data_IF_536624148598
#
_entry.id   IF_536624148598
#
_cell.length_a   1.000
_cell.length_b   1.000
_cell.length_c   1.000
_cell.angle_alpha   90.00
_cell.angle_beta   90.00
_cell.angle_gamma   90.00
#
_symmetry.space_group_name_H-M   'P 1'
#
loop_
_entity.id
_entity.type
_entity.pdbx_description
1 polymer ?
#
# COMPACT_ATOMS: atom_id res chain seq x y z
N UNK A 1 26.55 28.33 -0.24
CA UNK A 1 25.73 27.12 -0.99
C UNK A 1 24.59 27.00 -0.12
N UNK A 2 23.28 26.84 0.00
CA UNK A 2 22.42 26.40 0.84
C UNK A 2 22.17 25.16 0.73
N UNK A 3 22.82 23.94 0.76
CA UNK A 3 21.85 22.52 0.79
C UNK A 3 20.95 22.51 0.37
N UNK A 4 20.07 22.43 -1.11
CA UNK A 4 18.80 22.50 -1.20
C UNK A 4 18.54 21.37 0.05
N UNK A 5 17.29 21.25 0.97
CA UNK A 5 16.94 20.28 1.64
C UNK A 5 16.58 19.00 0.93
N UNK A 6 16.60 18.17 1.39
CA UNK A 6 16.89 16.46 0.55
C UNK A 6 14.62 16.71 1.01
N UNK A 7 13.92 16.19 -0.09
CA UNK A 7 12.34 16.24 0.34
C UNK A 7 12.23 14.60 1.04
N UNK A 8 10.98 14.68 2.06
CA UNK A 8 10.84 13.79 2.78
C UNK A 8 9.70 12.87 2.56
N UNK A 9 9.95 11.71 2.58
CA UNK A 9 8.82 10.37 2.20
C UNK A 9 8.33 9.90 3.26
N UNK A 10 6.47 9.74 3.94
CA UNK A 10 6.29 8.53 5.07
C UNK A 10 6.32 7.40 4.19
N UNK A 11 6.48 6.54 4.73
CA UNK A 11 6.45 4.89 4.46
C UNK A 11 5.83 3.76 5.45
N UNK A 12 4.22 3.48 5.42
CA UNK A 12 3.95 2.78 6.57
C UNK A 12 4.58 1.16 5.92
N UNK A 13 4.82 0.42 6.69
CA UNK A 13 5.02 -1.12 6.91
C UNK A 13 6.55 -1.24 5.87
N UNK A 14 7.74 -0.40 5.93
CA UNK A 14 8.43 -0.49 5.43
C UNK A 14 9.59 -2.03 5.53
N UNK A 15 9.26 -2.50 6.98
CA UNK A 15 10.50 -3.38 7.03
C UNK A 15 10.09 -4.47 6.28
N UNK A 16 9.30 -4.42 4.96
CA UNK A 16 9.75 -5.84 4.44
C UNK A 16 9.18 -5.46 3.01
N UNK A 17 8.74 -5.98 1.93
CA UNK A 17 7.94 -6.33 0.47
C UNK A 17 8.01 -4.68 -0.18
N UNK A 18 7.02 -4.71 -0.64
CA UNK A 18 6.69 -3.67 -1.06
C UNK A 18 7.15 -1.71 -0.40
N UNK A 19 7.30 -2.29 0.99
CA UNK A 19 6.91 -0.97 1.69
C UNK A 19 8.85 -0.25 1.28
N UNK A 20 9.33 -1.79 1.43
CA UNK A 20 11.38 -1.87 1.62
C UNK A 20 11.47 -1.41 0.51
N UNK A 21 11.18 -1.93 -0.70
CA UNK A 21 11.14 -1.45 -2.09
C UNK A 21 10.78 0.15 -2.21
N UNK A 22 9.99 0.61 -1.92
CA UNK A 22 9.62 2.38 -2.08
C UNK A 22 10.55 2.68 -0.93
N UNK A 23 10.90 2.45 0.01
CA UNK A 23 12.04 2.64 0.83
C UNK A 23 13.30 3.04 0.30
N UNK A 24 14.04 2.09 0.00
CA UNK A 24 15.17 1.77 -1.28
C UNK A 24 15.49 3.20 -2.21
N UNK A 25 13.81 2.72 -2.87
CA UNK A 25 13.86 3.45 -4.31
C UNK A 25 13.92 4.74 -4.13
N UNK A 26 13.04 5.23 -3.51
CA UNK A 26 12.80 6.55 -2.94
C UNK A 26 14.54 7.17 -2.28
N UNK A 27 15.10 6.67 -1.38
CA UNK A 27 16.32 7.05 -1.16
C UNK A 27 17.18 7.16 -1.99
N UNK A 28 17.62 6.58 -3.05
CA UNK A 28 17.94 6.40 -4.04
C UNK A 28 17.82 7.72 -4.92
N UNK A 29 16.44 8.10 -5.00
CA UNK A 29 15.77 9.29 -5.38
C UNK A 29 16.26 10.49 -4.59
N UNK A 30 17.06 10.51 -3.78
CA UNK A 30 17.58 11.50 -2.76
C UNK A 30 16.21 11.73 -2.04
N UNK A 31 15.15 11.37 -1.37
CA UNK A 31 14.88 11.57 -0.05
C UNK A 31 15.28 10.83 0.83
N UNK A 32 14.87 11.57 1.99
CA UNK A 32 14.57 11.70 3.32
C UNK A 32 13.48 11.00 3.94
N UNK A 33 13.79 9.94 4.63
CA UNK A 33 12.41 9.10 4.90
C UNK A 33 12.13 9.36 6.49
N UNK A 34 10.63 8.86 6.41
CA UNK A 34 9.96 8.69 7.71
C UNK A 34 9.48 7.29 8.08
N UNK A 35 9.75 6.18 8.70
CA UNK A 35 9.92 4.98 8.80
C UNK A 35 8.96 4.39 9.67
N UNK A 36 7.76 3.71 9.21
CA UNK A 36 6.66 3.45 10.20
C UNK A 36 6.27 2.31 10.37
N UNK A 37 6.28 1.22 11.12
CA UNK A 37 6.32 -0.27 11.68
C UNK A 37 6.12 -0.36 13.03
N UNK A 38 5.53 -1.67 13.48
CA UNK A 38 5.97 -2.15 14.86
C UNK A 38 6.98 -2.31 15.19
N UNK A 39 7.99 -2.84 14.30
CA UNK A 39 8.99 -3.79 14.56
C UNK A 39 10.36 -2.41 14.73
N UNK A 40 10.30 -1.95 15.23
CA UNK A 40 12.06 -1.02 15.74
C UNK A 40 13.24 -1.82 15.22
N UNK A 41 13.77 -2.83 15.59
CA UNK A 41 14.97 -3.19 15.27
C UNK A 41 14.71 -3.42 13.22
N UNK A 42 13.74 -3.71 13.20
CA UNK A 42 13.46 -3.94 11.40
C UNK A 42 13.78 -2.64 10.74
N UNK A 43 13.18 -1.53 11.28
CA UNK A 43 13.25 -0.06 10.97
C UNK A 43 14.47 0.51 11.33
N UNK A 44 15.29 0.22 12.35
CA UNK A 44 16.61 0.97 12.51
C UNK A 44 17.07 0.45 11.98
N UNK A 45 17.67 -1.20 11.62
CA UNK A 45 18.20 -1.88 10.62
C UNK A 45 17.99 -1.60 8.84
N UNK A 46 16.87 -0.93 8.52
CA UNK A 46 16.47 -0.64 7.12
C UNK A 46 16.99 1.02 7.12
N UNK A 47 16.76 1.75 8.29
CA UNK A 47 17.72 3.42 8.32
C UNK A 47 19.17 3.25 8.21
N UNK A 48 19.99 2.00 8.92
CA UNK A 48 21.03 2.22 8.92
C UNK A 48 21.69 1.81 7.12
N UNK A 49 20.55 0.34 6.86
CA UNK A 49 21.23 0.62 5.22
C UNK A 49 21.25 1.61 4.23
N UNK A 50 19.58 2.57 4.34
CA UNK A 50 19.59 3.61 3.44
C UNK A 50 20.46 4.72 3.70
N UNK A 51 21.39 4.91 5.24
CA UNK A 51 22.33 5.87 5.25
C UNK A 51 23.55 5.47 4.53
N UNK A 52 23.62 4.46 4.87
CA UNK A 52 25.12 3.31 4.25
C UNK A 52 24.65 3.14 2.63
N UNK A 53 24.02 3.45 1.81
CA UNK A 53 23.89 2.62 0.96
C UNK A 53 23.23 4.38 -0.30
N UNK A 54 22.67 5.24 0.52
CA UNK A 54 22.15 6.31 -0.34
C UNK A 54 22.16 7.32 0.71
N UNK A 55 23.25 7.66 1.99
CA UNK A 55 23.11 8.72 2.35
C UNK A 55 21.91 9.46 2.68
N UNK A 56 20.44 8.72 2.94
CA UNK A 56 19.34 9.24 3.60
C UNK A 56 19.10 9.03 4.56
N UNK A 57 18.68 10.17 5.23
CA UNK A 57 18.64 10.05 6.66
C UNK A 57 16.88 9.26 7.12
N UNK A 58 16.92 8.84 7.92
CA UNK A 58 15.72 8.05 8.48
C UNK A 58 15.28 8.66 10.23
N UNK A 59 13.98 8.88 10.04
CA UNK A 59 13.70 9.09 11.30
C UNK A 59 11.91 7.64 11.45
N UNK A 60 12.31 7.30 12.86
CA UNK A 60 12.01 5.69 12.80
C UNK A 60 10.95 6.20 13.74
N UNK A 61 9.55 5.72 13.57
CA UNK A 61 8.27 5.52 14.66
C UNK A 61 7.57 4.00 14.70
N UNK A 62 8.19 4.07 15.52
CA UNK A 62 8.10 2.13 15.89
C UNK A 62 6.13 2.31 16.59
N UNK A 63 5.44 2.46 15.81
CA UNK A 63 4.07 1.81 16.12
C UNK A 63 3.14 1.38 16.24
N UNK A 64 2.22 1.13 16.34
CA UNK A 64 1.36 0.02 15.51
C UNK A 64 0.13 0.89 14.92
N UNK A 65 -0.57 0.75 13.66
CA UNK A 65 -1.53 1.48 13.19
C UNK A 65 -2.63 0.57 13.52
N UNK A 66 -2.95 -0.58 13.84
CA UNK A 66 -4.39 -0.82 14.46
C UNK A 66 -4.70 0.07 15.70
N UNK A 67 -3.92 0.65 16.34
CA UNK A 67 -4.22 1.66 17.67
C UNK A 67 -4.52 3.34 17.22
N UNK A 68 -5.48 3.64 18.61
CA UNK A 68 -5.41 5.20 17.97
C UNK A 68 -4.55 5.95 18.28
N UNK A 69 -3.48 5.35 19.29
CA UNK A 69 -2.70 6.19 19.70
C UNK A 69 -1.54 5.80 18.55
N UNK A 70 -1.32 4.69 17.99
CA UNK A 70 -0.28 4.44 16.80
C UNK A 70 -0.75 5.69 15.78
N UNK A 71 -2.11 5.32 15.26
CA UNK A 71 -2.39 6.56 14.65
C UNK A 71 -2.25 8.05 14.21
N UNK A 72 -2.44 8.42 15.89
CA UNK A 72 -2.52 9.27 16.05
C UNK A 72 -1.23 9.87 16.28
N UNK A 73 -0.16 9.48 16.67
CA UNK A 73 1.60 9.62 16.37
C UNK A 73 2.11 10.06 14.74
N UNK A 74 1.28 9.35 13.95
CA UNK A 74 1.66 9.51 12.74
C UNK A 74 1.10 10.74 12.04
N UNK A 75 -0.31 10.80 12.70
CA UNK A 75 -0.66 11.77 12.07
C UNK A 75 -0.37 13.46 12.72
N UNK A 76 0.55 13.74 13.96
CA UNK A 76 1.04 14.29 14.10
C UNK A 76 2.33 14.86 13.90
N UNK A 77 2.88 13.62 13.85
CA UNK A 77 4.21 13.48 12.12
C UNK A 77 4.17 14.05 11.13
N UNK A 78 2.43 13.53 10.56
CA UNK A 78 2.75 14.07 9.26
C UNK A 78 2.38 15.73 9.00
N UNK A 79 1.59 16.28 10.21
CA UNK A 79 1.51 17.85 10.35
C UNK A 79 2.55 18.81 10.01
N UNK A 80 3.88 17.81 9.87
CA UNK A 80 5.20 18.89 10.00
C UNK A 80 5.28 18.65 8.34
N UNK A 81 5.10 17.95 7.65
CA UNK A 81 4.51 18.09 6.35
C UNK A 81 5.65 16.89 5.42
N UNK A 82 5.42 16.63 4.16
CA UNK A 82 6.45 15.26 3.85
C UNK A 82 5.80 15.84 2.00
N UNK A 83 6.88 15.00 1.41
CA UNK A 83 6.70 15.27 -0.04
C UNK A 83 6.07 14.43 -0.63
N UNK A 84 6.02 13.02 0.09
CA UNK A 84 5.64 12.22 -0.32
C UNK A 84 4.91 10.95 1.07
N UNK A 85 4.36 10.66 0.81
CA UNK A 85 2.92 9.24 1.38
C UNK A 85 2.71 8.28 1.19
N UNK A 86 3.59 7.32 1.32
CA UNK A 86 3.12 5.59 0.81
C UNK A 86 2.02 4.85 2.31
N UNK A 87 1.21 5.03 2.18
CA UNK A 87 0.30 4.17 2.93
C UNK A 87 0.68 2.63 2.10
N UNK A 88 1.52 2.07 2.46
CA UNK A 88 1.68 0.60 2.59
C UNK A 88 1.21 -0.36 3.58
N UNK A 89 1.29 -0.05 4.86
CA UNK A 89 0.97 -1.30 5.89
C UNK A 89 -0.30 -1.61 5.61
N UNK A 90 -0.15 -2.96 5.58
CA UNK A 90 -1.70 -3.70 5.48
C UNK A 90 -1.51 -5.54 6.01
N UNK A 91 -2.36 -5.96 6.05
CA UNK A 91 -2.15 -7.77 5.86
C UNK A 91 -3.67 -7.92 5.85
N UNK A 92 -3.17 -9.56 5.43
CA UNK A 92 -4.33 -10.19 4.81
C UNK A 92 -4.78 -11.13 6.53
N UNK A 93 -6.06 -12.25 6.35
CA UNK A 93 -5.89 -12.92 7.69
C UNK A 93 -6.99 -14.13 6.64
N UNK A 94 -6.91 -15.01 7.27
CA UNK A 94 -7.43 -16.60 6.79
C UNK A 94 -8.62 -17.42 7.68
N UNK A 95 -9.12 -18.17 7.21
CA UNK A 95 -10.40 -19.00 7.94
C UNK A 95 -11.81 -18.63 7.22
N UNK A 96 -12.66 -18.72 8.20
CA UNK A 96 -14.04 -18.52 7.20
C UNK A 96 -14.29 -17.24 8.45
N UNK A 97 -15.09 -16.45 7.83
CA UNK A 97 -15.64 -15.31 8.38
C UNK A 97 -16.94 -15.22 9.32
N UNK A 98 -17.23 -16.54 8.99
CA UNK A 98 -17.75 -16.77 10.51
C UNK A 98 -17.34 -17.58 11.83
N UNK A 99 -16.45 -17.56 12.08
CA UNK A 99 -15.28 -18.18 12.67
C UNK A 99 -14.26 -17.81 13.06
N UNK A 100 -13.47 -16.48 12.36
CA UNK A 100 -12.85 -15.62 12.59
C UNK A 100 -12.76 -14.78 13.49
N UNK A 101 -11.93 -14.48 14.50
CA UNK A 101 -11.62 -13.63 15.81
C UNK A 101 -11.78 -12.36 15.16
N UNK A 102 -13.17 -11.65 15.73
CA UNK A 102 -13.61 -10.39 15.55
C UNK A 102 -12.61 -8.94 15.91
N UNK A 103 -11.68 -9.47 16.89
CA UNK A 103 -10.72 -8.33 16.82
C UNK A 103 -9.36 -8.32 16.02
N UNK A 104 -9.60 -9.39 15.72
CA UNK A 104 -8.10 -9.40 14.36
C UNK A 104 -8.91 -9.04 12.98
N UNK A 105 -10.23 -9.17 12.97
CA UNK A 105 -11.17 -8.58 11.58
C UNK A 105 -10.61 -7.09 11.73
N UNK A 106 -11.52 -6.65 12.98
CA UNK A 106 -11.34 -5.28 13.35
C UNK A 106 -10.00 -4.30 13.39
N UNK A 107 -8.66 -5.26 13.55
CA UNK A 107 -7.32 -4.65 13.45
C UNK A 107 -7.21 -4.69 12.12
N UNK A 108 -7.41 -5.70 10.93
CA UNK A 108 -7.07 -5.82 9.79
C UNK A 108 -7.90 -4.35 9.07
N UNK A 109 -9.05 -3.95 9.47
CA UNK A 109 -9.66 -2.66 9.14
C UNK A 109 -9.12 -1.43 9.44
N UNK A 110 -8.67 -1.48 10.86
CA UNK A 110 -8.18 -0.38 11.42
C UNK A 110 -6.41 -0.37 10.38
N UNK A 111 -5.89 -1.43 10.12
CA UNK A 111 -4.61 -0.92 9.50
C UNK A 111 -5.24 -1.13 8.29
N UNK A 112 -5.54 -1.68 7.22
CA UNK A 112 -5.94 -1.54 6.16
C UNK A 112 -7.00 -0.26 5.46
N UNK A 113 -7.75 0.04 6.21
CA UNK A 113 -8.59 1.52 5.76
C UNK A 113 -8.56 2.75 6.51
N UNK A 114 -8.61 2.50 8.01
CA UNK A 114 -8.67 3.64 9.04
C UNK A 114 -7.68 4.35 8.90
N UNK A 115 -6.64 3.31 8.93
CA UNK A 115 -4.92 4.40 8.83
C UNK A 115 -4.75 4.75 7.60
N UNK A 116 -4.96 4.35 6.40
CA UNK A 116 -5.33 4.82 5.05
C UNK A 116 -5.84 6.46 4.98
N UNK A 117 -7.37 6.38 5.65
CA UNK A 117 -8.04 7.50 5.59
C UNK A 117 -7.32 8.76 6.46
N UNK A 118 -7.05 8.03 7.98
CA UNK A 118 -6.44 9.09 8.75
C UNK A 118 -5.26 9.97 8.17
N UNK A 119 -4.07 9.16 7.80
CA UNK A 119 -2.60 9.48 7.14
C UNK A 119 -2.79 10.25 6.01
N UNK A 120 -4.13 9.37 4.82
CA UNK A 120 -4.18 10.55 3.97
C UNK A 120 -4.93 12.25 3.89
N UNK A 121 -5.77 12.01 5.09
CA UNK A 121 -6.63 13.23 5.33
C UNK A 121 -5.45 14.02 6.09
N UNK A 122 -4.96 13.71 6.91
CA UNK A 122 -3.44 14.60 7.87
C UNK A 122 -2.40 15.23 6.42
N UNK A 123 -1.92 14.24 5.62
CA UNK A 123 -1.05 14.86 4.74
C UNK A 123 -1.67 15.87 3.85
N UNK A 124 -2.75 15.87 3.49
CA UNK A 124 -3.31 16.62 2.53
C UNK A 124 -3.50 18.40 2.39
N UNK A 125 -3.82 18.74 3.97
CA UNK A 125 -3.97 20.10 4.23
C UNK A 125 -2.20 20.65 3.47
N UNK A 126 -1.17 20.20 4.55
CA UNK A 126 0.09 20.36 3.92
C UNK A 126 0.45 20.82 2.75
N UNK A 127 0.13 19.34 1.68
CA UNK A 127 0.47 19.12 0.98
C UNK A 127 -0.29 20.23 -0.27
N UNK A 128 -1.05 20.73 -0.28
CA UNK A 128 -2.19 21.67 -0.73
C UNK A 128 -1.68 22.95 -0.59
N UNK A 129 -1.26 22.94 0.46
CA UNK A 129 -0.86 24.73 0.88
C UNK A 129 0.74 24.69 0.14
N UNK A 130 1.14 23.60 -0.19
CA UNK A 130 2.38 23.83 -0.78
C UNK A 130 2.18 23.71 -1.86
N UNK A 131 1.37 23.30 -2.41
CA UNK A 131 1.45 23.27 -4.16
C UNK A 131 1.60 22.23 -4.73
N UNK A 132 2.39 20.98 -3.83
CA UNK A 132 2.77 19.61 -4.49
C UNK A 132 2.50 18.75 -3.12
N UNK A 133 2.49 17.62 -3.90
CA UNK A 133 2.66 16.18 -2.89
C UNK A 133 2.31 15.40 -3.88
N UNK A 134 2.52 13.67 -2.89
CA UNK A 134 2.53 12.63 -3.95
C UNK A 134 2.19 11.89 -2.58
N UNK A 135 1.04 10.64 -3.42
CA UNK A 135 0.16 10.44 -2.48
C UNK A 135 0.14 8.57 -3.27
N UNK A 136 0.75 7.41 -2.25
CA UNK A 136 0.89 5.98 -2.82
C UNK A 136 -0.13 5.78 -2.00
N UNK A 137 -1.46 4.66 -2.25
CA UNK A 137 -2.54 4.26 -1.36
C UNK A 137 -2.21 2.29 -2.08
N UNK A 138 -1.72 1.95 -1.44
CA UNK A 138 -1.19 0.00 -1.53
C UNK A 138 -2.76 -0.81 -1.18
N UNK A 139 -3.33 -0.93 -2.48
CA UNK A 139 -4.60 -1.08 -2.51
C UNK A 139 -4.24 -2.80 -2.98
N UNK A 140 -4.97 -3.64 -4.03
CA UNK A 140 -4.32 -4.58 -4.52
C UNK A 140 -5.69 -5.50 -5.72
N UNK A 141 -4.89 -6.14 -6.56
CA UNK A 141 -6.00 -6.48 -7.72
C UNK A 141 -7.19 -6.93 -6.90
N UNK A 142 -7.19 -7.38 -5.90
CA UNK A 142 -7.84 -8.33 -5.02
C UNK A 142 -9.32 -7.35 -4.68
N UNK A 143 -8.99 -6.05 -4.53
CA UNK A 143 -9.98 -4.89 -4.45
C UNK A 143 -10.98 -4.60 -5.82
N UNK A 144 -10.18 -5.16 -7.21
CA UNK A 144 -10.73 -4.79 -8.59
C UNK A 144 -12.28 -5.61 -9.25
N UNK A 145 -11.89 -7.16 -8.16
CA UNK A 145 -12.32 -7.75 -8.57
C UNK A 145 -13.52 -8.49 -7.70
N UNK A 146 -14.16 -9.19 -8.10
CA UNK A 146 -14.98 -9.92 -7.26
C UNK A 146 -14.40 -11.04 -6.71
N UNK A 147 -14.08 -11.43 -5.10
CA UNK A 147 -13.28 -12.59 -5.05
C UNK A 147 -13.52 -13.16 -3.77
N UNK A 148 -13.14 -13.63 -3.59
CA UNK A 148 -12.83 -14.72 -1.95
C UNK A 148 -12.14 -14.26 -1.22
N UNK A 149 -12.33 -13.94 -0.08
CA UNK A 149 -11.22 -12.96 0.87
C UNK A 149 -12.60 -11.47 1.21
N UNK A 150 -12.89 -12.13 1.79
CA UNK A 150 -14.94 -10.94 2.13
C UNK A 150 -14.13 -9.56 2.86
N UNK A 151 -13.23 -9.13 3.75
CA UNK A 151 -12.94 -8.27 4.63
C UNK A 151 -11.55 -7.66 3.98
N UNK A 152 -10.73 -8.50 3.53
CA UNK A 152 -9.39 -8.30 2.43
C UNK A 152 -9.70 -7.46 1.44
N UNK A 153 -11.22 -8.11 0.55
CA UNK A 153 -11.17 -7.74 -0.62
C UNK A 153 -12.06 -6.74 -0.53
N UNK A 154 -12.63 -6.35 0.20
CA UNK A 154 -13.62 -5.20 0.49
C UNK A 154 -12.63 -4.13 1.00
N UNK A 155 -11.51 -4.55 1.54
CA UNK A 155 -10.69 -3.25 2.52
C UNK A 155 -9.67 -2.50 1.21
N UNK A 156 -9.27 -3.73 0.42
CA UNK A 156 -8.76 -3.04 -0.72
C UNK A 156 -9.72 -2.46 -1.62
N UNK A 157 -10.75 -3.05 -2.13
CA UNK A 157 -11.92 -2.49 -2.94
C UNK A 157 -12.05 -0.21 -2.07
N UNK A 158 -12.29 -0.68 -0.67
CA UNK A 158 -12.13 0.57 -0.33
C UNK A 158 -11.49 1.24 -0.67
N UNK A 159 -9.54 1.26 -0.24
CA UNK A 159 -9.14 1.94 -0.88
C UNK A 159 -8.96 2.45 -2.21
N UNK A 160 -9.19 1.47 -3.03
CA UNK A 160 -9.22 1.82 -4.50
C UNK A 160 -10.39 2.96 -4.82
N UNK A 161 -11.37 2.96 -4.40
CA UNK A 161 -12.48 3.85 -4.76
C UNK A 161 -12.32 5.13 -3.97
N UNK A 162 -12.10 4.82 -2.67
CA UNK A 162 -11.66 6.39 -1.87
C UNK A 162 -10.19 6.88 -2.94
N UNK A 163 -9.23 6.41 -2.80
CA UNK A 163 -8.14 6.84 -3.74
C UNK A 163 -8.41 7.48 -5.36
N UNK A 164 -9.47 7.14 -6.04
CA UNK A 164 -10.44 7.77 -7.23
C UNK A 164 -11.06 8.65 -6.78
N UNK A 165 -11.98 8.67 -6.24
CA UNK A 165 -13.15 9.51 -5.45
C UNK A 165 -12.01 10.95 -5.69
N UNK A 166 -11.05 10.97 -4.72
CA UNK A 166 -9.62 12.03 -4.02
C UNK A 166 -9.46 12.36 -5.19
N UNK A 167 -8.97 11.78 -6.29
CA UNK A 167 -7.95 11.99 -7.11
C UNK A 167 -8.76 13.42 -7.66
N UNK A 168 -10.34 13.31 -8.42
CA UNK A 168 -11.08 14.25 -8.68
C UNK A 168 -11.41 16.04 -7.85
N UNK A 169 -11.18 15.72 -6.50
CA UNK A 169 -11.14 16.89 -5.76
C UNK A 169 -9.83 17.50 -5.48
N UNK A 170 -8.73 16.91 -6.10
CA UNK A 170 -7.67 17.42 -5.90
C UNK A 170 -7.13 18.19 -7.15
N UNK A 171 -7.69 17.82 -8.26
CA UNK A 171 -7.42 18.49 -9.57
C UNK A 171 -6.73 20.05 -9.45
N UNK A 172 -5.87 20.19 -9.99
CA UNK A 172 -5.62 22.02 -9.87
C UNK A 172 -4.90 22.44 -8.51
N UNK A 173 -4.52 21.31 -7.52
CA UNK A 173 -4.06 21.45 -6.03
C UNK A 173 -2.52 21.21 -6.18
N UNK A 174 -2.06 20.72 -7.18
CA UNK A 174 -0.47 19.96 -7.55
C UNK A 174 -0.34 18.88 -6.88
N UNK A 175 -1.79 18.23 -5.95
CA UNK A 175 -1.14 16.95 -5.27
C UNK A 175 -1.26 16.11 -6.12
N UNK A 176 -1.11 14.86 -6.25
CA UNK A 176 -0.92 13.41 -7.09
C UNK A 176 -1.69 13.06 -5.94
N UNK A 177 -2.50 11.65 -6.58
CA UNK A 177 -2.99 10.28 -5.30
C UNK A 177 -2.50 9.35 -6.44
N UNK A 178 -2.54 8.11 -5.64
CA UNK A 178 -2.53 7.28 -6.99
C UNK A 178 -2.72 5.72 -5.85
N UNK A 179 -3.85 4.97 -6.33
CA UNK A 179 -3.72 3.50 -5.97
C UNK A 179 -2.81 2.34 -6.57
N UNK A 180 -2.06 2.14 -6.18
CA UNK A 180 -1.41 0.84 -6.64
C UNK A 180 -2.12 -0.13 -6.17
N UNK A 181 -2.18 -1.03 -7.77
CA UNK A 181 -3.07 -2.40 -7.47
C UNK A 181 -2.20 -3.46 -7.95
N UNK A 182 -1.48 -4.13 -6.88
CA UNK A 182 -0.47 -5.12 -7.11
C UNK A 182 -0.79 -6.36 -7.17
N UNK A 183 -0.52 -7.24 -8.08
CA UNK A 183 -0.96 -9.18 -8.18
C UNK A 183 -0.37 -9.45 -7.13
N UNK A 184 -0.03 -10.70 -7.28
CA UNK A 184 0.87 -11.56 -6.51
C UNK A 184 2.47 -11.25 -6.78
N UNK A 185 2.71 -10.84 -5.15
CA UNK A 185 4.33 -10.21 -4.95
C UNK A 185 5.32 -11.04 -4.36
N UNK A 186 6.20 -11.48 -4.91
CA UNK A 186 7.47 -12.01 -4.05
C UNK A 186 7.99 -11.40 -2.56
N UNK A 187 6.64 -11.62 -1.47
CA UNK A 187 7.23 -11.37 0.11
C UNK A 187 6.68 -12.00 0.95
N UNK A 188 7.18 -11.45 1.84
CA UNK A 188 6.90 -12.10 3.13
C UNK A 188 5.15 -11.97 3.32
N UNK A 189 4.03 -11.36 2.88
CA UNK A 189 2.94 -11.20 2.71
C UNK A 189 2.04 -12.72 3.04
N UNK A 190 2.40 -13.31 1.99
CA UNK A 190 1.22 -14.25 1.86
C UNK A 190 1.80 -15.03 2.98
N UNK A 191 2.82 -15.43 3.28
CA UNK A 191 3.53 -16.17 4.50
C UNK A 191 3.06 -15.71 5.76
N UNK A 192 2.94 -14.72 6.19
CA UNK A 192 2.39 -14.24 7.44
C UNK A 192 1.04 -13.93 7.73
N UNK A 193 0.09 -14.19 6.35
CA UNK A 193 -1.22 -14.24 6.43
C UNK A 193 -1.96 -15.88 5.96
N UNK A 194 -0.83 -16.72 6.15
CA UNK A 194 -0.96 -18.03 6.38
C UNK A 194 -1.68 -18.56 5.20
N UNK A 195 -1.25 -17.75 4.06
CA UNK A 195 -1.63 -18.42 2.92
C UNK A 195 -0.99 -19.29 2.31
N UNK A 196 -1.38 -20.64 1.61
CA UNK A 196 -0.35 -21.22 0.70
C UNK A 196 -0.53 -21.08 -0.84
N UNK A 197 0.83 -20.12 -1.32
CA UNK A 197 0.84 -20.05 -2.43
C UNK A 197 1.55 -20.89 -3.00
N UNK A 198 1.82 -22.25 -3.07
CA UNK A 198 2.60 -23.35 -3.42
C UNK A 198 2.33 -23.84 -4.90
N UNK A 199 0.79 -23.92 -5.27
CA UNK A 199 0.20 -23.86 -6.16
C UNK A 199 0.25 -22.49 -7.52
N UNK A 200 0.66 -21.59 -6.79
CA UNK A 200 0.08 -20.27 -7.57
C UNK A 200 1.88 -20.38 -9.04
N UNK A 201 1.16 -20.68 -10.25
CA UNK A 201 2.20 -20.21 -11.06
C UNK A 201 3.41 -19.05 -11.47
N UNK A 202 4.45 -19.21 -12.02
CA UNK A 202 5.61 -18.47 -11.52
C UNK A 202 5.32 -17.20 -12.52
N UNK A 203 4.49 -17.41 -13.76
CA UNK A 203 4.28 -16.01 -14.40
C UNK A 203 3.28 -14.80 -13.59
N UNK A 204 2.66 -15.67 -12.50
CA UNK A 204 1.45 -14.83 -11.80
C UNK A 204 2.37 -13.91 -10.96
N UNK A 205 3.79 -14.45 -10.39
CA UNK A 205 4.59 -13.80 -9.64
C UNK A 205 5.31 -12.16 -10.13
N UNK A 206 5.09 -11.09 -9.29
CA UNK A 206 6.25 -9.71 -9.80
C UNK A 206 6.69 -9.55 -9.02
N UNK A 207 7.59 -8.83 -8.83
CA UNK A 207 9.21 -8.69 -8.27
C UNK A 207 9.10 -7.10 -7.65
N UNK A 208 9.37 -7.14 -6.62
CA UNK A 208 9.46 -6.05 -5.55
C UNK A 208 9.86 -4.48 -6.19
N UNK A 209 10.66 -4.69 -7.04
CA UNK A 209 11.16 -3.74 -8.00
C UNK A 209 10.60 -3.29 -9.43
N UNK A 210 10.07 -4.30 -9.76
CA UNK A 210 9.23 -4.24 -10.65
C UNK A 210 8.26 -3.31 -10.15
N UNK A 211 7.19 -3.74 -8.89
CA UNK A 211 6.22 -3.04 -8.61
C UNK A 211 6.24 -1.77 -8.24
N UNK A 212 7.41 -1.84 -7.61
CA UNK A 212 7.84 -0.16 -6.96
C UNK A 212 8.13 0.71 -8.26
N UNK A 213 9.14 0.63 -9.26
CA UNK A 213 9.15 1.42 -10.47
C UNK A 213 8.11 1.73 -11.36
N UNK A 214 7.09 0.79 -11.38
CA UNK A 214 5.96 1.08 -12.20
C UNK A 214 5.07 1.86 -11.32
N UNK A 215 4.81 1.97 -10.07
CA UNK A 215 4.00 2.80 -8.70
C UNK A 215 4.26 4.09 -9.55
N UNK A 216 6.00 3.84 -9.34
CA UNK A 216 6.51 5.50 -9.32
C UNK A 216 6.70 6.13 -10.84
N UNK A 217 6.88 5.01 -11.90
CA UNK A 217 6.64 5.56 -13.10
C UNK A 217 4.67 6.05 -13.43
N UNK A 218 4.04 5.32 -13.12
CA UNK A 218 2.82 5.48 -13.46
C UNK A 218 2.45 7.35 -12.73
N UNK A 219 2.60 6.90 -11.18
CA UNK A 219 2.47 8.28 -10.67
C UNK A 219 3.47 9.65 -10.89
N UNK A 220 4.02 9.69 -11.59
CA UNK A 220 4.96 10.82 -12.68
C UNK A 220 4.08 10.90 -13.39
N UNK A 221 3.13 10.31 -14.34
CA UNK A 221 2.82 9.98 -15.65
C UNK A 221 1.14 10.77 -14.89
N UNK A 222 1.10 10.80 -14.02
CA UNK A 222 -0.17 11.08 -13.04
C UNK A 222 -1.52 9.97 -13.45
N UNK A 223 -1.03 9.09 -13.43
CA UNK A 223 -2.29 7.65 -13.29
C UNK A 223 -2.77 7.71 -11.76
N UNK A 224 -3.94 8.05 -11.53
CA UNK A 224 -4.48 7.89 -10.42
C UNK A 224 -4.59 6.12 -10.07
N UNK A 225 -4.68 5.04 -11.10
CA UNK A 225 -4.70 3.62 -10.47
C UNK A 225 -3.19 3.29 -11.61
N UNK A 226 -2.33 2.67 -10.67
CA UNK A 226 -1.25 1.83 -11.45
C UNK A 226 -1.49 -0.02 -10.90
N UNK A 227 -1.30 -0.62 -12.02
CA UNK A 227 -1.28 -2.00 -12.05
C UNK A 227 -0.39 -3.04 -13.12
N UNK A 228 0.68 -3.27 -11.84
CA UNK A 228 2.01 -3.65 -12.35
C UNK A 228 1.86 -5.15 -12.94
N UNK A 229 2.28 -5.33 -13.79
CA UNK A 229 2.95 -6.33 -14.44
C UNK A 229 0.85 -6.41 -16.30
N UNK A 230 1.53 -6.85 -17.26
CA UNK A 230 0.62 -6.70 -18.18
C UNK A 230 -0.41 -8.05 -17.72
N UNK A 231 -0.09 -9.24 -17.01
CA UNK A 231 -1.16 -10.15 -16.65
C UNK A 231 -2.23 -9.61 -15.61
N UNK A 232 -1.86 -8.88 -15.26
CA UNK A 232 -3.05 -8.10 -14.10
C UNK A 232 -3.87 -7.02 -14.75
N UNK A 233 -3.26 -6.12 -15.68
CA UNK A 233 -4.28 -5.47 -16.21
C UNK A 233 -4.87 -5.94 -16.91
N UNK A 234 -4.71 -7.04 -18.19
CA UNK A 234 -5.55 -8.00 -18.78
C UNK A 234 -6.51 -8.40 -18.04
N UNK A 235 -6.36 -9.53 -16.32
CA UNK A 235 -7.09 -9.52 -15.72
C UNK A 235 -8.20 -8.31 -15.23
N UNK A 236 -7.71 -7.23 -14.91
CA UNK A 236 -8.55 -6.08 -14.24
C UNK A 236 -9.64 -5.62 -15.40
N UNK A 237 -9.14 -5.53 -16.79
CA UNK A 237 -10.08 -5.11 -17.60
C UNK A 237 -10.81 -5.77 -18.30
N UNK A 238 -10.73 -7.33 -18.15
CA UNK A 238 -11.71 -8.41 -18.58
C UNK A 238 -12.96 -8.90 -17.30
N UNK A 239 -12.34 -8.53 -16.23
CA UNK A 239 -12.71 -8.57 -14.84
C UNK A 239 -14.18 -7.55 -14.99
N UNK A 240 -13.98 -6.14 -15.42
CA UNK A 240 -15.29 -5.32 -15.95
C UNK A 240 -15.75 -5.53 -16.89
N UNK A 241 -15.69 -6.41 -17.56
CA UNK A 241 -16.42 -6.77 -19.23
C UNK A 241 -17.18 -8.14 -18.72
N UNK A 242 -16.98 -8.69 -18.15
CA UNK A 242 -17.33 -10.19 -17.49
C UNK A 242 -18.58 -9.97 -16.17
N UNK A 243 -19.98 -10.10 -16.99
CA UNK A 243 -21.26 -10.36 -15.69
C UNK A 243 -20.45 -10.81 -14.68
N UNK A 244 -20.70 -10.20 -13.12
CA UNK A 244 -20.66 -10.49 -11.97
C UNK A 244 -21.42 -12.55 -11.42
N UNK A 245 -22.02 -12.70 -12.34
CA UNK A 245 -22.55 -14.01 -12.12
C UNK A 245 -21.85 -15.02 -12.56
N UNK A 246 -20.96 -14.82 -13.95
CA UNK A 246 -20.28 -15.53 -14.67
C UNK A 246 -18.83 -15.70 -13.61
N UNK A 247 -18.13 -14.31 -13.70
CA UNK A 247 -16.83 -14.26 -12.76
C UNK A 247 -17.26 -15.11 -10.98
N UNK A 248 -18.30 -15.07 -10.77
CA UNK A 248 -18.97 -15.61 -9.36
C UNK A 248 -18.96 -17.25 -9.65
N UNK A 249 -19.21 -17.60 -10.88
CA UNK A 249 -19.05 -19.25 -11.46
C UNK A 249 -17.45 -19.74 -11.33
N UNK A 250 -17.12 -18.72 -12.29
CA UNK A 250 -15.66 -18.95 -12.64
C UNK A 250 -14.65 -19.10 -11.54
N UNK A 251 -15.11 -18.07 -10.32
CA UNK A 251 -14.38 -18.15 -9.14
C UNK A 251 -14.40 -19.59 -8.30
N UNK A 252 -15.79 -19.71 -7.91
CA UNK A 252 -16.06 -20.91 -7.08
C UNK A 252 -15.68 -21.94 -7.65
N UNK A 253 -15.43 -22.56 -9.39
CA UNK A 253 -14.81 -23.26 -10.25
C UNK A 253 -12.89 -23.93 -9.74
N UNK A 254 -12.23 -22.89 -9.96
CA UNK A 254 -11.45 -22.37 -10.59
C UNK A 254 -10.50 -22.55 -8.52
N UNK A 255 -11.54 -21.96 -8.00
CA UNK A 255 -10.92 -21.25 -6.37
C UNK A 255 -10.76 -22.66 -5.62
N UNK A 256 -10.29 -23.67 -5.51
CA UNK A 256 -10.06 -24.78 -4.01
C UNK A 256 -9.04 -23.74 -2.78
N UNK A 257 -9.29 -22.49 -2.86
CA UNK A 257 -9.31 -21.90 -1.90
C UNK A 257 -9.75 -21.93 -0.58
N UNK A 258 -10.08 -22.61 0.01
CA UNK A 258 -10.88 -22.52 1.19
C UNK A 258 -10.25 -21.30 2.45
N UNK A 259 -10.69 -20.88 2.71
CA UNK A 259 -10.35 -19.66 4.27
C UNK A 259 -9.57 -18.33 4.05
N UNK A 260 -9.98 -17.59 3.25
CA UNK A 260 -9.92 -16.17 3.11
C UNK A 260 -10.96 -15.41 3.62
N UNK A 261 -10.83 -14.60 4.73
CA UNK A 261 -11.08 -13.75 5.14
C UNK A 261 -10.98 -12.13 4.77
#
# INVERSE_FOLDING_TARGET
MTSAQRPVALITGPSSGIGAGFARALAGKGYDLVLVARNRAALDALATELQQRFGASSEVLAVDLATVEGRRAVVERLARGVDMLVNNAGFGTTGEFWTADPALLQSQLDVNVTAVLELTRAALPVMIDAGRGDIVNVASVAGLLPGRGSTYSASKAYVVSFTEGLAGGLAGTGVRVQALCPGFVRTEFHRRAGIDMSSTPDILWLDVDQVVRTSLADLEAGKVRSIPGVQYKVLATAGRLVPQNLVRKLTNTFGNGRGRT
#
